data_IF_670924511344
#
_entry.id   IF_670924511344
#
_cell.length_a   1.000
_cell.length_b   1.000
_cell.length_c   1.000
_cell.angle_alpha   90.00
_cell.angle_beta   90.00
_cell.angle_gamma   90.00
#
_symmetry.space_group_name_H-M   'P 1'
#
loop_
_entity.id
_entity.type
_entity.pdbx_description
1 polymer ?
#
# COMPACT_ATOMS: atom_id res chain seq x y z
N UNK A 1 4.19 -20.01 38.37
CA UNK A 1 2.51 -20.99 38.30
C UNK A 1 1.14 -20.63 38.38
N UNK A 2 1.08 -19.90 36.58
CA UNK A 2 -0.05 -20.07 35.91
C UNK A 2 0.00 -20.61 34.51
N UNK A 3 1.26 -20.81 34.14
CA UNK A 3 1.53 -21.30 32.67
C UNK A 3 1.45 -22.31 31.97
N UNK A 4 1.02 -23.32 32.89
CA UNK A 4 0.81 -24.69 32.20
C UNK A 4 -0.90 -25.11 31.60
N UNK A 5 -1.73 -23.92 32.21
CA UNK A 5 -2.98 -24.58 31.84
C UNK A 5 -3.55 -23.35 30.62
N UNK A 6 -2.41 -22.20 30.65
CA UNK A 6 -2.95 -21.27 29.57
C UNK A 6 -3.58 -21.55 28.09
N UNK A 7 -4.41 -20.80 27.22
CA UNK A 7 -4.44 -21.06 26.19
C UNK A 7 -3.28 -19.57 25.54
N UNK A 8 -2.30 -19.97 25.04
CA UNK A 8 -1.88 -18.67 24.43
C UNK A 8 -1.80 -18.66 23.22
N UNK A 9 -1.98 -17.24 22.50
CA UNK A 9 -1.73 -17.28 21.08
C UNK A 9 -1.16 -15.99 20.93
N UNK A 10 -0.04 -15.91 19.96
CA UNK A 10 0.89 -14.76 19.51
C UNK A 10 0.42 -14.28 18.13
N UNK A 11 0.13 -13.43 18.05
CA UNK A 11 -0.38 -12.52 16.95
C UNK A 11 0.61 -11.47 16.02
N UNK A 12 0.71 -11.35 14.92
CA UNK A 12 1.27 -10.25 14.43
C UNK A 12 0.11 -9.26 14.28
N UNK A 13 0.85 -7.82 14.72
CA UNK A 13 -0.79 -6.75 15.15
C UNK A 13 -1.21 -6.10 14.27
N UNK A 14 -0.61 -6.58 13.11
CA UNK A 14 -1.40 -5.74 11.89
C UNK A 14 -2.43 -6.67 10.73
N UNK A 15 -2.06 -8.13 10.73
CA UNK A 15 -2.79 -8.44 10.14
C UNK A 15 -2.89 -10.10 10.47
N UNK A 16 -3.12 -9.72 11.83
CA UNK A 16 -3.44 -11.15 12.63
C UNK A 16 -3.40 -12.41 12.48
N UNK A 17 -1.72 -12.24 12.21
CA UNK A 17 -1.40 -13.80 11.31
C UNK A 17 -0.60 -14.20 12.51
N UNK A 18 -1.52 -15.53 13.10
CA UNK A 18 -0.76 -16.56 14.47
C UNK A 18 0.55 -16.83 14.23
N UNK A 19 1.78 -16.02 14.89
CA UNK A 19 2.30 -16.72 15.07
C UNK A 19 3.13 -17.54 15.75
N UNK A 20 2.63 -17.78 16.64
CA UNK A 20 2.42 -19.36 17.53
C UNK A 20 1.06 -19.38 18.87
N UNK A 21 1.11 -20.82 18.69
CA UNK A 21 -0.44 -20.94 19.11
C UNK A 21 0.16 -22.09 20.41
N UNK A 22 -0.11 -22.04 21.10
CA UNK A 22 0.03 -23.35 22.55
C UNK A 22 -1.68 -23.06 23.12
N UNK A 23 -1.78 -24.14 23.34
CA UNK A 23 -3.23 -24.66 23.75
C UNK A 23 -2.94 -26.12 23.96
N UNK A 24 -3.61 -25.83 25.82
CA UNK A 24 -3.75 -27.46 26.46
C UNK A 24 -5.11 -27.66 26.75
N UNK A 25 -6.01 -28.56 26.02
CA UNK A 25 -7.00 -28.72 26.46
C UNK A 25 -7.57 -29.90 27.23
N UNK A 26 -8.10 -30.19 28.00
CA UNK A 26 -8.47 -31.80 28.91
C UNK A 26 -9.74 -32.19 28.54
N UNK A 27 -10.02 -33.28 27.77
CA UNK A 27 -11.12 -34.19 27.86
C UNK A 27 -11.53 -34.63 28.76
N UNK A 28 -12.44 -34.49 29.31
CA UNK A 28 -13.26 -34.81 30.12
C UNK A 28 -14.55 -35.38 30.00
N UNK A 29 -15.07 -36.67 30.69
CA UNK A 29 -15.90 -37.78 30.39
C UNK A 29 -17.07 -37.63 31.56
N UNK A 30 -18.63 -37.35 31.33
CA UNK A 30 -19.13 -37.68 32.37
C UNK A 30 -19.52 -38.82 33.20
N UNK A 31 -19.17 -39.82 33.97
CA UNK A 31 -19.17 -40.75 34.85
C UNK A 31 -20.66 -40.67 35.26
N UNK A 32 -21.82 -41.78 34.90
CA UNK A 32 -22.58 -41.63 35.78
C UNK A 32 -23.37 -43.94 36.48
N UNK A 33 -23.59 -43.86 37.12
CA UNK A 33 -24.28 -44.93 37.63
C UNK A 33 -25.55 -45.19 36.43
N UNK A 34 -25.15 -46.81 36.00
CA UNK A 34 -25.90 -47.15 35.40
C UNK A 34 -26.57 -48.23 35.60
N UNK A 35 -27.46 -48.27 35.97
CA UNK A 35 -27.99 -49.64 36.61
C UNK A 35 -28.29 -50.89 35.93
N UNK A 36 -28.62 -50.79 34.51
CA UNK A 36 -28.71 -52.33 33.48
C UNK A 36 -26.80 -52.58 33.55
N UNK A 37 -25.67 -51.92 34.00
CA UNK A 37 -24.38 -52.47 33.78
C UNK A 37 -23.89 -52.84 34.93
N UNK A 38 -23.60 -54.13 35.34
CA UNK A 38 -23.42 -54.41 36.28
C UNK A 38 -21.66 -53.60 37.08
N UNK A 39 -20.93 -53.51 35.93
CA UNK A 39 -19.28 -52.93 36.37
C UNK A 39 -19.73 -51.34 36.42
N UNK A 40 -21.13 -50.18 36.01
CA UNK A 40 -20.99 -49.49 36.49
C UNK A 40 -21.97 -48.85 37.23
N UNK A 41 -22.51 -50.28 38.53
CA UNK A 41 -23.54 -49.51 39.28
C UNK A 41 -23.19 -48.62 40.31
N UNK A 42 -21.59 -48.97 40.56
CA UNK A 42 -21.07 -48.18 42.23
C UNK A 42 -20.20 -47.06 41.68
N UNK A 43 -20.27 -46.69 40.07
CA UNK A 43 -19.24 -45.59 39.93
C UNK A 43 -20.37 -44.19 40.52
N UNK A 44 -18.91 -43.29 40.86
CA UNK A 44 -19.30 -41.97 41.52
C UNK A 44 -19.98 -40.90 40.61
N UNK A 45 -21.11 -40.42 40.94
CA UNK A 45 -21.18 -39.27 39.48
C UNK A 45 -20.11 -38.42 39.68
N UNK A 46 -19.15 -37.88 38.36
CA UNK A 46 -18.14 -37.33 38.72
C UNK A 46 -17.54 -37.06 37.00
N UNK A 47 -17.19 -35.46 37.00
CA UNK A 47 -16.49 -35.67 35.70
C UNK A 47 -14.91 -36.61 35.73
N UNK A 48 -15.15 -37.44 34.71
CA UNK A 48 -13.27 -37.83 34.73
C UNK A 48 -12.27 -37.58 33.48
N UNK A 49 -11.36 -37.02 34.21
CA UNK A 49 -10.48 -36.93 33.40
C UNK A 49 -9.75 -37.98 33.04
N UNK A 50 -9.73 -37.85 31.53
CA UNK A 50 -9.50 -39.05 30.60
C UNK A 50 -8.16 -38.82 29.93
N UNK A 51 -8.02 -37.35 29.44
CA UNK A 51 -6.34 -37.10 28.96
C UNK A 51 -6.33 -35.60 28.38
N UNK A 52 -5.27 -35.32 28.68
CA UNK A 52 -5.13 -33.81 28.11
C UNK A 52 -4.10 -33.73 27.22
N UNK A 53 -4.34 -32.81 25.72
CA UNK A 53 -3.77 -32.98 24.77
C UNK A 53 -3.18 -31.58 24.94
N UNK A 54 -2.17 -31.58 24.39
CA UNK A 54 -1.24 -30.45 23.66
C UNK A 54 -0.84 -30.35 22.82
N UNK A 55 -1.37 -28.57 22.30
CA UNK A 55 -1.67 -28.14 20.49
C UNK A 55 -0.96 -27.24 20.32
N UNK A 56 0.58 -27.69 19.97
CA UNK A 56 1.66 -26.38 19.76
C UNK A 56 1.23 -26.43 18.31
N UNK A 57 1.23 -25.03 17.79
CA UNK A 57 1.71 -24.49 16.73
C UNK A 57 2.60 -23.37 16.33
N UNK A 58 3.75 -23.76 15.97
CA UNK A 58 4.83 -22.63 16.19
C UNK A 58 5.07 -22.48 14.45
N UNK A 59 4.68 -21.52 13.67
CA UNK A 59 5.26 -21.19 12.36
C UNK A 59 6.77 -21.22 12.22
N UNK A 60 7.00 -22.30 11.19
CA UNK A 60 8.44 -22.65 10.83
C UNK A 60 9.31 -21.30 10.46
N UNK A 61 10.62 -20.86 10.45
CA UNK A 61 11.63 -20.04 10.53
C UNK A 61 11.11 -19.78 8.84
N UNK A 62 11.19 -20.28 8.07
CA UNK A 62 11.21 -19.87 6.25
C UNK A 62 10.00 -19.11 6.11
N UNK A 63 8.72 -18.74 7.23
CA UNK A 63 7.95 -18.10 6.52
C UNK A 63 8.05 -16.63 7.67
N UNK A 64 8.45 -16.94 8.54
CA UNK A 64 9.02 -15.53 9.84
C UNK A 64 9.81 -14.80 8.34
N UNK A 65 10.85 -15.44 7.87
CA UNK A 65 11.38 -14.46 7.00
C UNK A 65 10.95 -13.29 6.21
N UNK A 66 9.81 -14.43 5.33
CA UNK A 66 9.20 -14.22 4.30
C UNK A 66 7.88 -12.83 4.87
N UNK A 67 7.44 -13.15 5.78
CA UNK A 67 6.51 -12.05 6.66
C UNK A 67 7.36 -10.76 7.00
N UNK A 68 8.22 -10.76 7.38
CA UNK A 68 9.22 -9.68 7.90
C UNK A 68 9.82 -8.77 6.69
N UNK A 69 9.84 -9.74 5.32
CA UNK A 69 10.48 -8.96 3.95
C UNK A 69 9.25 -8.05 3.17
N UNK A 70 7.88 -8.98 3.57
CA UNK A 70 6.17 -8.32 3.20
C UNK A 70 6.27 -6.72 4.08
N UNK A 71 6.41 -6.94 5.57
CA UNK A 71 6.48 -5.52 6.18
C UNK A 71 7.16 -4.58 5.84
N UNK A 72 8.74 -4.84 5.75
CA UNK A 72 9.60 -4.06 5.24
C UNK A 72 9.23 -3.45 3.65
N UNK A 73 8.82 -4.33 3.21
CA UNK A 73 7.64 -3.80 1.79
C UNK A 73 6.72 -3.05 1.61
N UNK A 74 5.26 -3.04 2.72
CA UNK A 74 4.89 -2.26 3.04
C UNK A 74 5.38 -1.18 3.68
N UNK A 75 6.46 -0.74 4.05
CA UNK A 75 7.10 0.34 5.30
C UNK A 75 7.56 1.39 4.00
N UNK A 76 8.51 0.45 3.11
CA UNK A 76 8.97 1.00 1.93
C UNK A 76 8.32 2.18 1.21
N UNK A 77 6.65 1.13 0.52
CA UNK A 77 5.55 2.00 0.00
C UNK A 77 5.14 3.03 0.29
N UNK A 78 5.18 2.69 1.85
CA UNK A 78 4.18 3.76 2.84
C UNK A 78 5.18 5.22 2.69
N UNK A 79 6.33 5.22 2.61
CA UNK A 79 7.52 6.33 2.81
C UNK A 79 7.36 6.55 1.30
N UNK A 80 7.19 6.29 -0.07
CA UNK A 80 7.74 6.23 -0.81
C UNK A 80 6.21 7.13 -1.17
N UNK A 81 4.38 6.87 -0.87
CA UNK A 81 3.69 7.43 -0.52
C UNK A 81 3.67 9.18 -0.11
N UNK A 82 4.78 9.11 1.00
CA UNK A 82 4.78 10.39 1.71
C UNK A 82 5.66 11.23 0.75
N UNK A 83 6.59 10.63 0.58
CA UNK A 83 7.53 11.33 -0.69
C UNK A 83 6.84 12.01 -1.92
N UNK A 84 6.04 11.11 -2.90
CA UNK A 84 5.31 11.88 -3.74
C UNK A 84 4.43 12.73 -3.29
N UNK A 85 3.86 12.89 -1.89
CA UNK A 85 3.43 13.58 -1.58
C UNK A 85 3.67 15.30 -1.50
N UNK A 86 5.19 15.13 -0.68
CA UNK A 86 5.52 16.02 -0.71
C UNK A 86 6.23 16.93 -1.72
N UNK A 87 6.59 16.06 -2.88
CA UNK A 87 7.25 16.82 -3.53
C UNK A 87 6.53 17.01 -4.77
N UNK A 88 4.85 16.79 -4.88
CA UNK A 88 3.85 17.17 -5.84
C UNK A 88 3.65 18.68 -4.83
N UNK A 89 3.07 18.80 -3.56
CA UNK A 89 3.25 20.08 -2.74
C UNK A 89 3.94 21.20 -2.73
N UNK A 90 5.38 21.00 -2.80
CA UNK A 90 6.14 21.73 -3.05
C UNK A 90 6.04 22.45 -4.28
N UNK A 91 6.56 21.70 -5.51
CA UNK A 91 6.45 21.63 -6.71
C UNK A 91 5.12 23.14 -6.85
N UNK A 92 4.13 22.29 -6.85
CA UNK A 92 2.81 23.01 -6.51
C UNK A 92 3.11 24.46 -6.15
N UNK A 93 3.19 24.65 -4.90
CA UNK A 93 3.87 25.74 -4.15
C UNK A 93 4.67 26.64 -4.56
N UNK A 94 5.91 26.20 -5.04
CA UNK A 94 6.61 26.86 -6.06
C UNK A 94 6.34 27.56 -7.02
N UNK A 95 5.23 26.45 -8.32
CA UNK A 95 4.25 27.41 -9.00
C UNK A 95 3.06 28.56 -8.84
N UNK A 96 2.57 27.83 -7.76
CA UNK A 96 1.84 29.37 -7.46
C UNK A 96 2.31 30.50 -6.93
N UNK A 97 3.68 30.91 -6.13
CA UNK A 97 4.34 31.48 -5.68
C UNK A 97 5.23 32.56 -7.19
N UNK A 98 5.43 31.61 -8.26
CA UNK A 98 6.02 32.70 -9.59
C UNK A 98 4.79 32.97 -9.73
N UNK A 99 3.65 32.58 -10.27
CA UNK A 99 2.15 32.76 -10.70
C UNK A 99 2.02 34.33 -10.04
N UNK A 100 1.76 34.40 -8.89
CA UNK A 100 1.50 35.36 -8.18
C UNK A 100 2.50 36.60 -8.06
N UNK A 101 4.00 36.59 -7.94
CA UNK A 101 4.98 37.42 -8.35
C UNK A 101 4.95 37.88 -9.76
N UNK A 102 4.37 37.22 -10.86
CA UNK A 102 4.56 37.36 -12.51
C UNK A 102 2.99 38.00 -12.25
N UNK A 103 1.95 38.34 -11.66
CA UNK A 103 0.59 39.07 -11.98
C UNK A 103 1.14 40.37 -11.49
N UNK A 104 1.94 40.47 -10.29
CA UNK A 104 2.48 41.98 -9.83
C UNK A 104 3.09 42.57 -11.22
N UNK A 105 3.63 42.47 -11.61
CA UNK A 105 4.59 42.94 -12.80
C UNK A 105 3.73 43.17 -13.86
N UNK A 106 2.91 42.66 -14.50
CA UNK A 106 1.86 43.50 -15.39
C UNK A 106 1.28 44.84 -15.12
N UNK A 107 1.79 46.01 -15.39
CA UNK A 107 0.66 46.95 -15.52
C UNK A 107 -0.26 46.73 -16.61
N UNK A 108 -1.61 46.59 -16.56
CA UNK A 108 -2.98 46.24 -17.33
C UNK A 108 -2.42 47.64 -18.19
N UNK A 109 -2.08 47.80 -19.41
CA UNK A 109 -2.80 48.48 -20.34
C UNK A 109 -3.89 48.31 -21.27
N UNK A 110 -4.72 48.87 -20.85
CA UNK A 110 -6.33 48.86 -21.23
C UNK A 110 -6.05 49.28 -22.49
N UNK A 111 -6.19 48.62 -23.81
CA UNK A 111 -5.91 49.15 -25.37
C UNK A 111 -7.38 49.67 -25.43
N UNK A 112 -8.05 50.92 -25.21
CA UNK A 112 -8.84 51.34 -25.56
C UNK A 112 -9.54 51.04 -27.34
N UNK A 113 -10.24 49.98 -27.59
CA UNK A 113 -10.44 50.06 -29.28
C UNK A 113 -11.52 51.38 -29.36
N UNK A 114 -10.70 51.96 -30.09
CA UNK A 114 -11.66 52.67 -31.33
C UNK A 114 -12.79 52.03 -32.00
N UNK A 115 -13.63 51.73 -32.21
CA UNK A 115 -13.93 51.53 -33.58
C UNK A 115 -13.87 51.70 -34.97
N UNK A 116 -13.36 50.72 -35.22
CA UNK A 116 -12.75 51.30 -36.70
C UNK A 116 -13.85 50.93 -38.15
N UNK A 117 -14.41 52.28 -38.48
CA UNK A 117 -15.31 52.56 -39.73
C UNK A 117 -14.20 52.19 -40.82
N UNK A 118 -15.17 51.26 -41.83
CA UNK A 118 -15.16 50.81 -42.84
C UNK A 118 -14.53 51.49 -44.26
N UNK A 119 -12.97 50.92 -44.71
CA UNK A 119 -12.61 51.07 -46.20
C UNK A 119 -11.60 50.87 -46.46
N UNK A 120 -11.56 50.22 -47.48
CA UNK A 120 -10.72 49.80 -48.63
C UNK A 120 -9.13 48.83 -48.95
N UNK A 121 -9.29 47.74 -49.15
CA UNK A 121 -8.44 47.37 -50.91
C UNK A 121 -6.63 46.99 -50.13
N UNK A 122 -7.07 45.69 -50.51
CA UNK A 122 -6.15 44.69 -50.51
C UNK A 122 -4.54 45.04 -50.75
N UNK A 123 -3.68 44.39 -49.71
CA UNK A 123 -2.39 43.31 -50.43
C UNK A 123 -1.75 42.90 -49.38
N UNK A 124 -1.73 41.86 -49.19
CA UNK A 124 -0.33 40.97 -48.84
C UNK A 124 -0.44 40.01 -47.64
N UNK A 125 -0.57 39.04 -47.30
CA UNK A 125 0.11 38.13 -46.28
C UNK A 125 1.14 37.43 -46.36
N UNK A 126 1.92 38.07 -45.34
CA UNK A 126 3.05 37.98 -44.90
C UNK A 126 3.39 36.93 -43.93
N UNK A 127 3.34 35.55 -44.96
CA UNK A 127 3.92 34.71 -44.23
C UNK A 127 4.43 33.76 -42.90
N UNK A 128 4.16 33.16 -42.06
CA UNK A 128 4.48 32.66 -40.92
C UNK A 128 5.94 31.87 -41.14
N UNK A 129 6.94 31.86 -40.55
CA UNK A 129 8.12 31.51 -40.43
C UNK A 129 8.48 30.79 -38.95
N UNK A 130 8.38 29.49 -38.33
CA UNK A 130 9.05 28.88 -37.75
C UNK A 130 10.09 27.95 -37.94
N UNK A 131 11.27 28.13 -38.34
CA UNK A 131 12.44 27.08 -38.99
C UNK A 131 12.96 26.12 -37.42
N UNK A 132 11.80 24.97 -37.71
CA UNK A 132 12.40 23.94 -36.85
C UNK A 132 13.70 23.36 -37.38
N UNK A 133 14.85 23.37 -36.47
CA UNK A 133 15.86 22.91 -37.33
C UNK A 133 16.07 21.00 -36.78
N UNK A 134 16.01 20.48 -37.50
CA UNK A 134 16.07 19.13 -38.02
C UNK A 134 17.49 18.29 -38.27
N UNK A 135 18.01 17.80 -37.53
CA UNK A 135 19.05 17.37 -38.41
C UNK A 135 19.71 16.03 -38.87
N UNK A 136 19.50 15.79 -40.38
CA UNK A 136 20.07 14.68 -40.97
C UNK A 136 21.16 14.48 -40.95
N UNK A 137 21.07 13.07 -40.69
CA UNK A 137 22.41 12.09 -41.03
C UNK A 137 22.97 12.03 -42.30
N UNK A 138 24.04 11.68 -42.97
CA UNK A 138 24.31 11.57 -44.38
C UNK A 138 24.14 10.39 -44.62
N UNK A 139 23.61 9.34 -45.91
CA UNK A 139 23.82 8.56 -45.78
C UNK A 139 25.02 7.57 -47.01
N UNK A 140 24.97 6.68 -46.50
CA UNK A 140 26.52 5.78 -46.57
C UNK A 140 26.31 4.97 -47.78
N UNK A 141 26.34 5.85 -49.41
CA UNK A 141 26.41 4.98 -50.39
C UNK A 141 27.73 5.77 -51.31
N UNK A 142 28.35 6.67 -50.81
CA UNK A 142 29.84 7.47 -51.32
C UNK A 142 30.73 6.55 -51.52
N UNK A 143 31.11 5.34 -50.77
CA UNK A 143 32.48 4.53 -51.00
C UNK A 143 32.27 3.39 -52.36
N UNK A 144 31.75 3.35 -53.37
CA UNK A 144 32.06 2.48 -54.05
C UNK A 144 32.13 3.22 -55.59
N UNK A 145 33.38 4.24 -55.68
CA UNK A 145 33.91 3.92 -57.32
C UNK A 145 35.53 4.55 -56.91
#
# INVERSE_FOLDING_TARGET
>A
MHEDHGIHMDFEPTTCLPLALHSRTQFNMFLQKVTKFQLMKNFPKCLFPFLWFDQGLTIPDKFMVIIIIVFKLISIIRFMKWFIIISGTCMSGAAARMFFKGKEKRPLNVTEVIPHSENEKDEQIKWANPTNKISTIPPIFDELN
#
